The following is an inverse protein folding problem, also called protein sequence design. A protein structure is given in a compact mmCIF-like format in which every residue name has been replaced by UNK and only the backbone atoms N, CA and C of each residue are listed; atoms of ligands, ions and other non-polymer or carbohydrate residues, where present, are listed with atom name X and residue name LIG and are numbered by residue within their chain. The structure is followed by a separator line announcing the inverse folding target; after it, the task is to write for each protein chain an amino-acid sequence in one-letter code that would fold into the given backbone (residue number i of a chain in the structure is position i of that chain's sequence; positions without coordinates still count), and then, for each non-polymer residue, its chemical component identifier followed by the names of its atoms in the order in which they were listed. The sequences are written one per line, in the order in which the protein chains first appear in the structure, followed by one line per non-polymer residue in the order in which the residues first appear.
data_IF_263981046924
#
_entry.id   IF_263981046924
#
_cell.length_a   1.000
_cell.length_b   1.000
_cell.length_c   1.000
_cell.angle_alpha   90.00
_cell.angle_beta   90.00
_cell.angle_gamma   90.00
#
_symmetry.space_group_name_H-M   'P 1'
#
loop_
_entity.id
_entity.type
_entity.pdbx_description
1 polymer ?
#
# COMPACT_ATOMS: atom_id res chain seq x y z
N UNK A 1 -13.57 -8.01 -21.42
CA UNK A 1 -15.04 -7.38 -21.11
C UNK A 1 -15.33 -7.68 -19.13
N UNK A 2 -15.23 -8.59 -18.99
CA UNK A 2 -15.71 -9.30 -17.52
C UNK A 2 -14.60 -8.16 -16.41
N UNK A 3 -13.34 -8.52 -16.51
CA UNK A 3 -12.23 -7.49 -15.49
C UNK A 3 -12.65 -6.40 -15.38
N UNK A 4 -12.52 -5.83 -16.36
CA UNK A 4 -13.30 -4.43 -16.51
C UNK A 4 -14.24 -3.92 -15.52
N UNK A 5 -15.37 -4.65 -15.94
CA UNK A 5 -16.24 -3.88 -15.21
C UNK A 5 -16.28 -4.76 -13.28
N UNK A 6 -15.88 -5.85 -13.20
CA UNK A 6 -15.72 -5.91 -11.90
C UNK A 6 -14.25 -5.04 -10.84
N UNK A 7 -13.19 -4.29 -11.84
CA UNK A 7 -12.30 -3.44 -11.14
C UNK A 7 -13.07 -2.46 -11.10
N UNK A 8 -13.73 -1.73 -11.67
CA UNK A 8 -14.99 -0.54 -11.61
C UNK A 8 -15.83 -0.53 -10.53
N UNK A 9 -16.53 -1.90 -10.37
CA UNK A 9 -17.50 -2.33 -9.14
C UNK A 9 -16.60 -2.24 -7.64
N UNK A 10 -15.81 -3.04 -8.00
CA UNK A 10 -14.31 -3.19 -6.68
C UNK A 10 -13.60 -1.63 -6.44
N UNK A 11 -14.37 -0.67 -7.12
CA UNK A 11 -12.90 0.44 -6.97
C UNK A 11 -14.33 1.73 -6.26
N UNK A 12 -15.45 1.62 -6.61
CA UNK A 12 -16.60 2.58 -6.83
C UNK A 12 -17.27 2.44 -5.62
N UNK A 13 -16.82 1.84 -5.00
CA UNK A 13 -17.38 1.01 -3.28
C UNK A 13 -16.20 1.64 -2.25
N UNK A 14 -15.38 1.75 -2.76
CA UNK A 14 -14.08 2.85 -2.11
C UNK A 14 -13.75 4.03 -2.13
N UNK A 15 -13.79 3.79 -3.68
CA UNK A 15 -13.46 5.68 -4.03
C UNK A 15 -14.46 6.55 -3.49
N UNK A 16 -15.80 6.39 -4.22
CA UNK A 16 -16.63 7.03 -3.76
C UNK A 16 -18.07 6.97 -2.94
N UNK A 17 -17.77 5.62 -1.95
CA UNK A 17 -19.09 5.51 -1.52
C UNK A 17 -20.23 4.98 -1.67
N UNK A 18 -20.43 4.96 -2.86
CA UNK A 18 -21.83 4.32 -3.24
C UNK A 18 -21.28 4.06 -5.48
N UNK A 19 -21.94 3.30 -5.65
CA UNK A 19 -22.01 2.63 -7.01
C UNK A 19 -21.82 3.52 -8.42
N UNK A 20 -22.03 5.02 -8.22
CA UNK A 20 -22.65 5.92 -8.82
C UNK A 20 -21.39 6.50 -10.18
N UNK A 21 -21.46 5.82 -11.20
CA UNK A 21 -20.87 6.46 -12.31
C UNK A 21 -20.47 7.52 -12.76
N UNK A 22 -21.08 9.03 -12.03
CA UNK A 22 -20.87 10.16 -12.63
C UNK A 22 -19.98 10.99 -11.59
N UNK A 23 -19.30 10.59 -11.00
CA UNK A 23 -18.29 11.09 -9.91
C UNK A 23 -17.18 11.83 -10.14
N UNK A 24 -17.10 12.91 -10.58
CA UNK A 24 -15.99 13.61 -11.13
C UNK A 24 -14.54 12.69 -10.86
N UNK A 25 -14.39 11.64 -9.66
CA UNK A 25 -13.17 10.59 -9.24
C UNK A 25 -13.57 9.48 -9.53
N UNK A 26 -14.42 9.12 -10.47
CA UNK A 26 -14.60 7.71 -11.17
C UNK A 26 -13.23 7.19 -12.06
N UNK A 27 -13.11 6.47 -12.07
CA UNK A 27 -11.77 5.89 -13.08
C UNK A 27 -11.58 6.33 -14.69
N UNK A 28 -10.75 6.83 -15.06
CA UNK A 28 -10.40 7.51 -16.13
C UNK A 28 -9.92 5.95 -17.16
N UNK A 29 -10.06 5.75 -17.96
CA UNK A 29 -9.62 4.39 -19.38
C UNK A 29 -8.24 4.09 -18.71
N UNK A 30 -6.94 5.08 -18.52
CA UNK A 30 -5.56 4.98 -17.94
C UNK A 30 -5.78 4.19 -16.67
N UNK A 31 -6.02 4.67 -15.97
CA UNK A 31 -6.39 3.91 -14.71
C UNK A 31 -6.83 2.20 -14.57
N UNK A 32 -7.85 2.42 -15.07
CA UNK A 32 -8.40 1.18 -15.54
C UNK A 32 -7.73 -0.01 -16.27
N UNK A 33 -7.16 0.66 -17.53
CA UNK A 33 -5.84 0.06 -17.91
C UNK A 33 -4.61 -0.31 -17.26
N UNK A 34 -3.61 0.16 -16.69
CA UNK A 34 -3.19 0.30 -15.72
C UNK A 34 -3.40 -0.72 -14.64
N UNK A 35 -4.30 -0.96 -14.17
CA UNK A 35 -5.49 -1.87 -13.27
C UNK A 35 -4.89 -3.22 -13.42
N UNK A 36 -5.71 -3.28 -14.82
CA UNK A 36 -5.82 -4.24 -15.51
C UNK A 36 -4.10 -5.16 -15.98
N UNK A 37 -3.57 -4.07 -16.73
CA UNK A 37 -1.82 -4.74 -16.43
C UNK A 37 -1.37 -5.24 -15.64
N UNK A 38 -1.58 -4.60 -14.24
CA UNK A 38 -1.38 -5.08 -12.76
C UNK A 38 -2.14 -6.35 -12.31
N UNK A 39 -2.98 -6.57 -12.63
CA UNK A 39 -3.94 -7.91 -12.15
C UNK A 39 -3.27 -8.98 -13.13
N UNK A 40 -3.30 -8.86 -14.47
CA UNK A 40 -2.11 -9.92 -15.21
C UNK A 40 -1.48 -10.10 -14.95
N UNK A 41 -0.14 -8.94 -14.51
CA UNK A 41 1.10 -9.50 -14.11
C UNK A 41 1.00 -10.25 -12.83
N UNK A 42 0.16 -9.77 -11.78
CA UNK A 42 -0.10 -10.69 -10.30
C UNK A 42 -0.88 -12.13 -10.69
N UNK A 43 -1.46 -12.16 -11.98
CA UNK A 43 -1.94 -13.80 -12.10
C UNK A 43 -0.86 -14.30 -12.59
N UNK A 44 -0.42 -13.85 -13.77
CA UNK A 44 0.63 -14.75 -14.12
C UNK A 44 2.01 -15.46 -13.38
N UNK A 45 2.00 -15.23 -12.22
CA UNK A 45 2.97 -15.55 -10.76
C UNK A 45 1.87 -15.95 -10.06
N UNK A 46 0.92 -16.13 -9.92
CA UNK A 46 -0.15 -16.65 -8.79
C UNK A 46 -0.12 -15.75 -7.37
N UNK A 47 -0.40 -14.87 -7.57
CA UNK A 47 0.08 -13.76 -6.75
C UNK A 47 -1.30 -13.34 -5.75
N UNK A 48 -2.61 -13.57 -6.43
CA UNK A 48 -3.86 -12.85 -6.23
C UNK A 48 -4.68 -14.63 -5.87
N UNK A 49 -4.14 -15.47 -5.81
CA UNK A 49 -5.26 -16.77 -5.60
C UNK A 49 -5.62 -16.49 -3.66
N UNK A 50 -6.79 -16.79 -3.53
CA UNK A 50 -7.12 -16.51 -1.73
C UNK A 50 -5.70 -16.86 -0.71
N UNK A 51 -4.89 -17.92 -1.43
CA UNK A 51 -4.15 -18.68 -0.72
C UNK A 51 -2.68 -17.73 -0.20
N UNK A 52 -2.04 -17.37 -1.61
CA UNK A 52 -1.20 -16.57 -2.25
C UNK A 52 -1.49 -14.74 -1.01
N UNK A 53 -2.90 -14.23 -1.37
CA UNK A 53 -2.87 -13.01 -0.70
C UNK A 53 -2.96 -13.79 1.16
N UNK A 54 -3.10 -14.98 1.31
CA UNK A 54 -3.16 -14.71 2.91
C UNK A 54 -1.86 -14.97 3.08
N UNK A 55 -1.06 -15.63 2.58
CA UNK A 55 0.18 -16.01 2.57
C UNK A 55 1.30 -14.34 2.82
N UNK A 56 0.86 -13.69 1.65
CA UNK A 56 1.13 -12.60 1.80
C UNK A 56 1.43 -11.42 3.14
N UNK A 57 0.12 -11.45 3.52
CA UNK A 57 -0.36 -10.68 4.82
C UNK A 57 0.29 -11.51 5.87
N UNK A 58 0.43 -13.12 6.36
CA UNK A 58 1.24 -13.45 7.10
C UNK A 58 2.71 -13.22 6.70
N UNK A 59 3.33 -13.09 5.58
CA UNK A 59 4.93 -12.58 5.56
C UNK A 59 4.89 -10.77 5.91
N UNK A 60 3.96 -10.65 5.38
CA UNK A 60 3.94 -8.58 6.35
C UNK A 60 3.86 -8.88 7.83
N UNK A 61 2.97 -9.59 8.27
CA UNK A 61 2.95 -9.81 9.78
C UNK A 61 4.40 -10.26 10.21
N UNK A 62 4.73 -11.68 9.86
CA UNK A 62 5.83 -12.12 10.73
C UNK A 62 7.25 -10.63 10.10
N UNK A 63 7.10 -10.60 8.70
CA UNK A 63 8.41 -9.25 8.96
C UNK A 63 8.41 -8.42 10.04
N UNK A 64 7.29 -7.35 10.19
CA UNK A 64 7.27 -6.86 11.12
C UNK A 64 7.62 -7.35 12.40
N UNK A 65 7.62 -8.13 12.83
CA UNK A 65 7.65 -8.76 14.35
C UNK A 65 9.43 -8.85 14.34
N UNK A 66 9.94 -8.16 13.57
CA UNK A 66 11.94 -8.62 13.38
C UNK A 66 12.09 -7.07 13.35
N UNK A 67 13.31 -6.43 14.40
CA UNK A 67 14.18 -5.53 14.18
C UNK A 67 15.16 -5.39 13.38
N UNK A 68 15.29 -4.93 12.54
CA UNK A 68 16.51 -4.62 11.33
C UNK A 68 17.85 -4.56 12.39
N UNK A 69 18.80 -5.45 12.25
CA UNK A 69 19.91 -5.16 12.76
C UNK A 69 20.63 -4.25 12.38
N UNK A 70 21.49 -4.19 13.31
CA UNK A 70 22.65 -3.26 13.02
C UNK A 70 23.90 -3.73 12.49
N UNK A 71 25.02 -3.54 11.85
CA UNK A 71 26.02 -3.97 11.55
C UNK A 71 27.05 -4.62 12.70
N UNK A 72 27.06 -3.85 13.86
CA UNK A 72 27.46 -4.53 15.38
C UNK A 72 27.52 -5.64 15.79
N UNK A 73 25.59 -5.94 15.55
CA UNK A 73 24.56 -6.73 15.59
C UNK A 73 24.82 -7.59 14.94
N UNK A 74 25.13 -7.49 13.61
CA UNK A 74 25.04 -8.60 12.55
C UNK A 74 26.77 -9.75 12.66
N UNK A 75 27.70 -8.49 12.97
CA UNK A 75 29.02 -9.04 13.58
C UNK A 75 29.09 -9.65 14.69
N UNK A 76 28.42 -9.50 15.57
CA UNK A 76 28.41 -10.30 16.46
C UNK A 76 27.53 -11.65 16.17
N UNK A 77 26.90 -11.62 15.99
CA UNK A 77 26.02 -12.81 15.46
C UNK A 77 26.75 -13.57 14.72
N UNK A 78 27.47 -13.15 13.55
CA UNK A 78 28.29 -14.29 13.01
C UNK A 78 29.52 -14.69 13.58
N UNK A 79 29.89 -13.56 14.65
CA UNK A 79 31.05 -14.36 15.67
C UNK A 79 30.73 -15.30 16.49
N UNK A 80 29.51 -14.88 17.29
CA UNK A 80 28.71 -16.02 17.79
C UNK A 80 28.00 -17.30 16.85
N UNK A 81 27.88 -17.48 15.67
CA UNK A 81 27.72 -18.45 14.89
C UNK A 81 28.88 -19.14 14.75
N UNK A 82 30.24 -18.72 14.52
CA UNK A 82 31.26 -19.25 14.35
C UNK A 82 32.08 -19.77 15.56
N UNK A 83 31.83 -19.32 16.76
CA UNK A 83 31.52 -20.07 17.73
C UNK A 83 31.16 -21.12 18.31
N UNK A 84 29.74 -21.41 17.68
CA UNK A 84 28.86 -22.66 17.85
C UNK A 84 27.48 -21.99 18.96
N UNK A 85 27.46 -21.32 19.20
CA UNK A 85 26.85 -20.32 19.88
C UNK A 85 25.54 -19.18 19.15
N UNK A 86 24.96 -19.87 18.22
CA UNK A 86 23.98 -19.10 17.49
C UNK A 86 22.89 -18.21 18.44
N UNK A 87 23.24 -16.74 18.64
CA UNK A 87 21.94 -16.14 18.94
C UNK A 87 20.94 -16.22 18.54
N UNK A 88 19.57 -16.67 19.45
CA UNK A 88 18.37 -16.64 19.11
C UNK A 88 17.84 -14.84 18.19
N UNK A 89 16.96 -15.19 17.23
CA UNK A 89 16.44 -13.95 16.61
C UNK A 89 15.44 -13.52 17.65
N UNK A 90 15.86 -11.91 18.06
CA UNK A 90 14.89 -11.22 18.81
C UNK A 90 13.93 -11.12 18.11
N UNK A 91 12.27 -11.25 18.75
CA UNK A 91 11.31 -10.77 18.29
C UNK A 91 10.58 -9.83 19.20
N UNK A 92 10.00 -8.81 18.24
CA UNK A 92 9.52 -7.83 19.13
C UNK A 92 8.48 -8.22 20.09
N UNK A 93 8.69 -7.27 21.85
CA UNK A 93 7.45 -7.74 21.98
C UNK A 93 5.80 -6.78 21.28
N UNK A 94 4.81 -6.86 21.91
CA UNK A 94 3.60 -6.30 21.21
C UNK A 94 4.03 -4.37 21.38
N UNK A 95 4.23 -4.10 22.11
CA UNK A 95 4.95 -3.06 22.95
C UNK A 95 5.55 -1.92 22.11
N UNK A 96 7.22 -2.75 21.76
CA UNK A 96 7.96 -2.58 21.16
C UNK A 96 7.41 -2.49 19.44
N UNK A 97 6.89 -3.36 18.95
CA UNK A 97 5.89 -3.86 17.38
C UNK A 97 4.87 -2.34 17.14
N UNK A 98 4.48 -2.06 18.33
CA UNK A 98 3.45 -0.99 18.15
C UNK A 98 4.87 0.57 17.93
N UNK A 99 5.60 0.51 18.82
CA UNK A 99 6.15 1.96 18.59
C UNK A 99 7.13 1.67 16.73
N UNK A 100 7.51 0.43 16.57
CA UNK A 100 7.82 0.56 15.20
C UNK A 100 7.13 0.44 13.69
N UNK A 101 5.60 0.61 14.02
CA UNK A 101 4.87 0.55 13.29
C UNK A 101 3.84 2.41 13.93
N UNK A 102 4.39 2.85 14.46
CA UNK A 102 4.08 4.69 14.27
C UNK A 102 5.21 5.24 14.45
N UNK A 103 6.58 4.68 13.85
CA UNK A 103 7.86 5.09 12.89
C UNK A 103 7.58 4.88 12.01
N UNK A 104 7.20 3.72 11.67
CA UNK A 104 6.64 3.93 10.25
C UNK A 104 5.42 4.29 9.41
N UNK A 105 4.38 4.44 10.30
CA UNK A 105 3.13 5.75 10.21
C UNK A 105 4.05 7.22 10.22
N UNK A 106 4.38 7.58 11.17
CA UNK A 106 4.90 8.95 10.74
C UNK A 106 6.09 9.32 9.63
N UNK A 107 6.68 8.52 9.47
CA UNK A 107 7.69 8.44 8.13
C UNK A 107 6.73 8.33 6.53
N UNK A 108 5.80 7.71 6.77
CA UNK A 108 4.97 7.28 5.94
C UNK A 108 4.28 8.74 5.58
N UNK A 109 3.66 9.15 6.51
CA UNK A 109 3.10 10.51 6.75
C UNK A 109 3.73 11.74 6.19
N UNK A 110 5.24 12.07 6.46
CA UNK A 110 5.83 12.48 6.01
C UNK A 110 5.72 13.01 4.54
N UNK A 111 6.20 11.98 4.15
CA UNK A 111 6.07 11.11 2.91
C UNK A 111 4.57 11.81 2.25
N UNK A 112 3.91 11.36 2.06
CA UNK A 112 2.20 11.54 1.66
C UNK A 112 1.67 13.47 1.68
N UNK A 113 2.31 13.85 2.93
CA UNK A 113 2.54 15.36 3.48
C UNK A 113 3.44 15.85 2.43
N UNK A 114 4.39 15.30 2.29
CA UNK A 114 5.80 15.93 0.97
C UNK A 114 4.67 15.75 -0.51
N UNK A 115 4.65 14.99 -0.82
CA UNK A 115 3.80 14.56 -1.82
C UNK A 115 2.71 15.42 -2.38
N UNK A 116 1.57 16.18 -1.43
CA UNK A 116 0.50 16.41 -1.35
C UNK A 116 0.56 18.12 -1.64
N UNK A 117 1.99 18.60 -0.57
CA UNK A 117 2.71 20.02 -0.97
C UNK A 117 2.54 20.02 -2.69
N UNK A 118 3.34 18.97 -3.18
CA UNK A 118 3.98 19.04 -4.44
C UNK A 118 2.93 19.14 -5.83
N UNK A 119 1.85 18.68 -5.22
CA UNK A 119 0.63 18.66 -6.49
C UNK A 119 0.47 19.93 -7.32
N UNK A 120 0.69 21.38 -6.22
CA UNK A 120 0.35 22.34 -7.56
C UNK A 120 1.56 23.20 -8.00
N UNK A 121 2.78 22.36 -8.19
CA UNK A 121 3.77 22.71 -8.47
C UNK A 121 4.54 21.83 -9.81
N UNK A 122 4.32 20.20 -9.72
CA UNK A 122 4.35 19.39 -10.16
C UNK A 122 3.79 19.54 -11.95
N UNK A 123 4.18 18.99 -12.91
CA UNK A 123 3.71 18.95 -13.99
C UNK A 123 2.81 18.03 -14.19
N UNK A 124 1.77 18.22 -15.60
CA UNK A 124 0.50 17.60 -15.81
C UNK A 124 0.75 16.18 -15.86
N UNK A 125 2.23 15.87 -16.52
CA UNK A 125 2.52 14.70 -16.58
C UNK A 125 2.78 13.86 -15.28
N UNK A 126 3.13 14.70 -14.60
CA UNK A 126 3.37 14.02 -12.96
C UNK A 126 2.78 13.82 -12.08
N UNK A 127 1.02 15.19 -12.40
CA UNK A 127 0.05 14.64 -11.94
C UNK A 127 -0.64 13.64 -12.58
N UNK A 128 -0.36 13.34 -13.77
CA UNK A 128 -1.06 11.83 -14.15
C UNK A 128 -0.95 10.68 -13.26
N UNK A 129 0.55 10.82 -13.03
CA UNK A 129 1.50 9.23 -12.60
C UNK A 129 0.82 9.83 -11.36
N UNK A 130 0.44 10.42 -10.27
CA UNK A 130 0.64 10.60 -9.07
C UNK A 130 -0.91 10.04 -9.14
N UNK A 131 -1.89 10.60 -10.05
CA UNK A 131 -3.46 10.00 -10.09
C UNK A 131 -3.56 8.46 -10.45
N UNK A 132 -2.80 8.22 -11.14
CA UNK A 132 -2.79 6.50 -11.78
C UNK A 132 -2.15 5.63 -10.38
N UNK A 133 -0.59 6.05 -10.00
CA UNK A 133 -0.32 5.34 -9.26
C UNK A 133 -1.19 5.32 -7.29
N UNK A 134 -2.00 6.32 -7.37
CA UNK A 134 -2.82 6.37 -6.15
C UNK A 134 -3.76 5.73 -6.20
N UNK A 135 -4.70 5.32 -7.46
CA UNK A 135 -5.14 4.83 -7.87
C UNK A 135 -5.07 3.06 -8.04
N UNK A 136 -3.82 2.73 -8.20
CA UNK A 136 -3.14 1.32 -8.20
C UNK A 136 -3.05 0.80 -6.77
N UNK A 137 -2.58 1.61 -5.97
CA UNK A 137 -2.73 1.62 -4.49
C UNK A 137 -3.88 0.86 -3.93
N UNK A 138 -4.91 2.46 -4.37
CA UNK A 138 -6.24 1.77 -4.24
C UNK A 138 -6.63 0.76 -4.45
N UNK A 139 -6.52 -0.03 -5.39
CA UNK A 139 -7.05 -0.83 -6.58
C UNK A 139 -5.89 -2.30 -5.57
N UNK A 140 -5.14 -2.15 -5.27
CA UNK A 140 -4.19 -3.05 -4.27
C UNK A 140 -4.75 -3.27 -3.30
N UNK A 141 -5.58 -2.61 -2.61
CA UNK A 141 -6.05 -2.59 -0.81
C UNK A 141 -7.57 -3.04 -1.38
N UNK A 142 -8.57 -3.40 -2.62
CA UNK A 142 -8.93 -3.89 -2.81
C UNK A 142 -9.04 -5.27 -2.86
N UNK A 143 -7.87 -5.99 -3.41
CA UNK A 143 -7.39 -7.06 -3.35
C UNK A 143 -7.13 -7.86 -2.19
N UNK A 144 -6.56 -7.11 -1.37
CA UNK A 144 -6.00 -7.69 0.12
C UNK A 144 -7.15 -7.50 1.13
N UNK A 145 -7.85 -6.44 1.22
CA UNK A 145 -9.00 -6.07 2.63
C UNK A 145 -9.71 -7.36 3.05
N UNK A 146 -10.11 -8.30 2.62
CA UNK A 146 -10.40 -9.37 3.04
C UNK A 146 -9.25 -10.43 3.62
N UNK A 147 -8.65 -10.30 3.72
CA UNK A 147 -7.50 -11.37 3.80
C UNK A 147 -6.57 -10.47 5.45
N UNK A 148 -6.89 -9.08 6.06
CA UNK A 148 -6.24 -8.54 6.80
C UNK A 148 -6.58 -9.06 8.10
N UNK A 149 -7.56 -10.04 8.37
CA UNK A 149 -7.88 -10.34 9.91
C UNK A 149 -6.10 -10.96 10.17
N UNK A 150 -5.54 -11.52 9.99
CA UNK A 150 -4.50 -11.78 10.70
C UNK A 150 -3.33 -10.69 11.21
N UNK A 151 -3.80 -9.21 10.87
CA UNK A 151 -2.66 -8.68 11.65
C UNK A 151 -3.28 -7.80 12.91
N UNK A 152 -2.33 -7.10 13.71
CA UNK A 152 -2.71 -6.25 14.45
C UNK A 152 -3.28 -5.38 14.40
N UNK A 153 -3.89 -4.67 15.43
CA UNK A 153 -4.62 -3.64 15.04
C UNK A 153 -3.91 -2.24 14.32
N UNK A 154 -2.36 -2.45 15.05
CA UNK A 154 -1.42 -0.93 14.66
C UNK A 154 -1.21 -0.96 13.31
N UNK A 155 -0.86 -2.50 12.78
CA UNK A 155 -0.89 -3.05 11.41
C UNK A 155 -1.83 -2.50 10.43
N UNK A 156 -2.93 -2.94 10.83
CA UNK A 156 -4.69 -2.53 10.35
C UNK A 156 -4.51 -1.25 10.29
N UNK A 157 -4.82 -0.23 11.64
CA UNK A 157 -4.02 0.81 11.35
C UNK A 157 -3.57 1.94 10.01
N UNK A 158 -2.10 1.29 10.34
CA UNK A 158 -1.35 1.51 9.31
C UNK A 158 -1.66 1.78 7.98
N UNK A 159 -2.39 0.70 7.36
CA UNK A 159 -2.64 0.02 6.04
C UNK A 159 -3.89 0.67 5.63
N UNK A 160 -4.95 1.28 7.10
CA UNK A 160 -5.97 2.28 6.63
C UNK A 160 -5.47 3.62 6.49
N UNK A 161 -4.18 3.98 7.08
CA UNK A 161 -3.83 5.36 7.06
C UNK A 161 -3.31 5.30 5.59
N UNK A 162 -2.88 4.26 4.82
CA UNK A 162 -1.77 4.52 3.78
C UNK A 162 -3.37 4.38 2.12
N UNK A 163 -4.55 3.59 2.96
CA UNK A 163 -5.40 3.71 1.93
C UNK A 163 -5.99 5.17 1.90
N UNK A 164 -6.29 5.83 3.04
CA UNK A 164 -6.44 7.53 3.32
C UNK A 164 -6.03 8.39 2.60
N UNK A 165 -4.48 8.10 2.49
CA UNK A 165 -3.53 9.22 2.03
C UNK A 165 -3.57 9.01 0.21
N UNK A 166 -3.85 7.72 -0.03
CA UNK A 166 -3.96 7.17 -1.64
C UNK A 166 -5.30 8.04 -1.79
N UNK A 167 -5.94 7.87 -1.40
CA UNK A 167 -7.38 8.38 -1.75
C UNK A 167 -7.51 9.41 -1.67
N UNK A 168 -6.76 10.57 -0.76
CA UNK A 168 -6.56 12.18 -0.70
C UNK A 168 -5.98 12.72 -2.08
N UNK A 169 -4.17 11.83 -2.26
CA UNK A 169 -3.72 12.05 -2.91
C UNK A 169 -4.20 11.92 -4.57
N UNK A 170 -5.34 11.04 -4.97
CA UNK A 170 -5.78 10.74 -6.32
C UNK A 170 -7.07 12.09 -6.25
N UNK A 171 -7.95 12.28 -5.05
CA UNK A 171 -8.75 13.77 -5.43
C UNK A 171 -8.40 14.80 -5.69
N UNK A 172 -7.03 15.32 -4.86
CA UNK A 172 -6.04 16.44 -4.86
C UNK A 172 -5.50 16.58 -6.57
N UNK A 173 -5.28 15.61 -6.84
CA UNK A 173 -4.07 15.23 -8.67
C UNK A 173 -5.70 15.55 -9.24
N UNK A 174 -6.32 14.70 -9.21
CA UNK A 174 -7.79 15.25 -10.43
C UNK A 174 -7.88 16.72 -10.18
N UNK A 175 -8.24 17.28 -9.09
CA UNK A 175 -8.72 18.34 -8.59
C UNK A 175 -8.03 19.30 -9.48
N UNK A 176 -6.90 19.16 -9.46
CA UNK A 176 -5.22 20.09 -9.97
C UNK A 176 -5.54 20.14 -11.13
N UNK A 177 -5.48 19.23 -12.11
CA UNK A 177 -5.90 18.46 -13.43
C UNK A 177 -6.77 19.36 -13.99
N UNK A 178 -7.74 19.42 -13.39
CA UNK A 178 -9.49 19.93 -13.53
C UNK A 178 -9.57 21.59 -13.49
N UNK A 179 -8.40 21.81 -12.73
CA UNK A 179 -8.14 23.40 -12.35
C UNK A 179 -6.95 23.84 -13.82
N UNK A 180 -6.57 23.23 -13.88
CA UNK A 180 -5.26 23.53 -15.22
C UNK A 180 -6.43 23.18 -16.67
N UNK A 181 -7.73 22.44 -16.54
CA UNK A 181 -8.49 22.80 -17.99
C UNK A 181 -8.17 21.36 -18.36
N UNK A 182 -7.81 20.25 -17.63
CA UNK A 182 -7.98 18.88 -18.00
C UNK A 182 -8.37 17.74 -17.46
#
# INVERSE_FOLDING_TARGET
MEKKIQIQQSMALILVGEPNSKSKYAPSPQEVDASIYVLEALESQNLITPEAIQNSVADYAALNQFTPQTAAAIDSEATAWANGNPIPKKVLTQTELQVVIEQKTQKMNIFYQNALADIKTISDDKLDIVRTNSYIGVYAYSLIKDSLGGLSDSEKKLIQENLNWLIRLRKESIDELARRGR
#
